data_IF_098322805659
#
_entry.id   IF_098322805659
#
_cell.length_a   1.000
_cell.length_b   1.000
_cell.length_c   1.000
_cell.angle_alpha   90.00
_cell.angle_beta   90.00
_cell.angle_gamma   90.00
#
_symmetry.space_group_name_H-M   'P 1'
#
loop_
_entity.id
_entity.type
_entity.pdbx_description
1 polymer ?
#
# COMPACT_ATOMS: atom_id res chain seq x y z
N UNK A 1 -1.55 10.09 -32.10
CA UNK A 1 -2.06 8.35 -30.90
C UNK A 1 -3.33 8.71 -30.22
N UNK A 2 -4.39 7.64 -31.20
CA UNK A 2 -5.85 7.41 -29.83
C UNK A 2 -5.47 7.05 -28.84
N UNK A 3 -5.57 7.64 -27.75
CA UNK A 3 -5.88 7.16 -26.63
C UNK A 3 -6.83 6.12 -26.34
N UNK A 4 -6.78 5.42 -26.07
CA UNK A 4 -7.75 3.93 -26.02
C UNK A 4 -8.57 4.10 -24.71
N UNK A 5 -9.72 3.87 -24.73
CA UNK A 5 -10.61 4.53 -23.88
C UNK A 5 -10.88 3.84 -22.64
N UNK A 6 -10.98 4.66 -21.18
CA UNK A 6 -11.01 3.38 -20.40
C UNK A 6 -12.74 3.02 -20.09
N UNK A 7 -12.50 1.90 -20.04
CA UNK A 7 -14.02 1.28 -19.60
C UNK A 7 -14.13 1.04 -18.22
N UNK A 8 -14.34 1.84 -17.56
CA UNK A 8 -15.36 1.86 -16.27
C UNK A 8 -15.79 0.87 -15.78
N UNK A 9 -16.91 -0.15 -16.38
CA UNK A 9 -17.57 -1.45 -15.61
C UNK A 9 -16.58 -2.38 -15.72
N UNK A 10 -15.38 -2.33 -16.10
CA UNK A 10 -14.26 -3.66 -16.00
C UNK A 10 -13.50 -3.25 -14.97
N UNK A 11 -13.48 -2.03 -14.15
CA UNK A 11 -12.39 -1.67 -13.57
C UNK A 11 -13.16 -1.63 -11.79
N UNK A 12 -12.61 -2.63 -11.14
CA UNK A 12 -12.60 -2.18 -9.52
C UNK A 12 -11.27 -1.42 -8.54
N UNK A 13 -12.09 -0.71 -7.51
CA UNK A 13 -10.98 0.12 -6.98
C UNK A 13 -11.38 0.05 -5.80
N UNK A 14 -10.35 -0.43 -4.69
CA UNK A 14 -10.74 -1.27 -3.35
C UNK A 14 -10.09 -0.42 -2.61
N UNK A 15 -10.46 0.04 -1.73
CA UNK A 15 -9.98 0.94 -0.47
C UNK A 15 -10.16 0.51 0.41
N UNK A 16 -9.34 1.03 1.73
CA UNK A 16 -8.70 0.18 3.04
C UNK A 16 -10.41 0.43 3.72
N UNK A 17 -10.49 2.01 3.79
CA UNK A 17 -11.69 1.98 4.88
C UNK A 17 -12.01 3.97 4.15
N UNK A 18 -13.35 4.11 4.82
CA UNK A 18 -13.40 5.73 4.65
C UNK A 18 -12.97 6.51 5.74
N UNK A 19 -12.46 7.52 5.68
CA UNK A 19 -11.98 8.66 6.40
C UNK A 19 -12.78 8.96 7.68
N UNK A 20 -12.78 9.51 8.55
CA UNK A 20 -12.64 9.80 9.46
C UNK A 20 -14.40 10.64 9.54
N UNK A 21 -14.63 11.30 8.77
CA UNK A 21 -15.39 12.00 7.94
C UNK A 21 -15.92 11.97 6.63
N UNK A 22 -15.66 10.40 6.08
CA UNK A 22 -16.44 10.32 4.73
C UNK A 22 -17.50 9.40 4.89
N UNK A 23 -18.63 9.26 3.92
CA UNK A 23 -19.56 8.36 3.92
C UNK A 23 -19.10 7.48 3.57
N UNK A 24 -19.70 6.22 4.38
CA UNK A 24 -19.17 4.91 4.10
C UNK A 24 -19.79 4.22 2.87
N UNK A 25 -21.00 4.83 2.23
CA UNK A 25 -22.12 4.28 1.47
C UNK A 25 -21.07 5.17 0.15
N UNK A 26 -20.23 5.82 -0.09
CA UNK A 26 -19.53 6.42 -1.19
C UNK A 26 -18.04 6.08 -1.05
N UNK A 27 -17.59 5.17 -0.87
CA UNK A 27 -16.21 4.38 -1.40
C UNK A 27 -15.36 5.30 -1.94
N UNK A 28 -14.16 6.02 -1.70
CA UNK A 28 -12.99 6.74 -2.60
C UNK A 28 -13.87 8.28 -3.02
N UNK A 29 -15.11 8.83 -2.17
CA UNK A 29 -15.59 9.89 -2.62
C UNK A 29 -14.67 10.64 -1.31
N UNK A 30 -13.98 11.91 -1.90
CA UNK A 30 -13.48 13.31 -1.69
C UNK A 30 -11.94 13.10 -2.15
N UNK A 31 -10.99 13.58 -1.34
CA UNK A 31 -9.84 13.71 -1.55
C UNK A 31 -8.72 12.27 -1.91
N UNK A 32 -9.11 11.44 -1.58
CA UNK A 32 -8.22 9.82 -2.02
C UNK A 32 -8.81 9.81 -3.75
N UNK A 33 -9.51 9.75 -3.60
CA UNK A 33 -10.41 9.73 -4.92
C UNK A 33 -10.10 10.59 -5.71
N UNK A 34 -10.53 11.93 -5.83
CA UNK A 34 -10.38 12.75 -6.84
C UNK A 34 -8.55 12.78 -6.91
N UNK A 35 -7.26 12.11 -5.99
CA UNK A 35 -5.99 11.62 -6.32
C UNK A 35 -5.77 10.75 -7.28
N UNK A 36 -6.42 9.90 -6.75
CA UNK A 36 -6.70 8.84 -8.01
C UNK A 36 -6.94 8.86 -9.52
N UNK A 37 -8.34 10.09 -9.38
CA UNK A 37 -8.85 10.34 -10.52
C UNK A 37 -7.54 10.77 -11.81
N UNK A 38 -7.32 11.95 -10.83
CA UNK A 38 -5.91 12.77 -11.54
C UNK A 38 -4.48 12.11 -12.22
N UNK A 39 -4.28 10.83 -11.04
CA UNK A 39 -3.36 9.92 -11.60
C UNK A 39 -3.28 9.31 -12.49
N UNK A 40 -4.94 8.97 -12.95
CA UNK A 40 -5.20 8.06 -14.22
C UNK A 40 -5.29 8.64 -15.05
N UNK A 41 -5.52 10.34 -15.09
CA UNK A 41 -6.17 10.98 -16.40
C UNK A 41 -7.79 10.62 -16.24
N UNK A 42 -7.93 10.64 -15.53
CA UNK A 42 -9.58 10.12 -15.85
C UNK A 42 -10.49 11.41 -15.19
N UNK A 43 -11.95 11.54 -15.20
CA UNK A 43 -12.44 12.59 -14.81
C UNK A 43 -13.00 11.72 -13.47
N UNK A 44 -13.71 12.30 -12.44
CA UNK A 44 -13.96 12.29 -11.24
C UNK A 44 -15.27 11.21 -11.41
N UNK A 45 -16.04 11.63 -12.79
CA UNK A 45 -17.55 10.90 -12.62
C UNK A 45 -16.84 10.04 -13.30
N UNK A 46 -15.83 9.72 -13.65
CA UNK A 46 -15.43 8.36 -14.30
C UNK A 46 -15.11 6.93 -13.22
N UNK A 47 -14.39 8.16 -12.41
CA UNK A 47 -13.42 7.04 -11.29
C UNK A 47 -15.27 6.55 -10.67
N UNK A 48 -15.83 7.72 -10.53
CA UNK A 48 -17.30 7.47 -9.52
C UNK A 48 -18.16 6.45 -10.44
N UNK A 49 -18.12 6.16 -11.47
CA UNK A 49 -18.79 5.48 -12.66
C UNK A 49 -17.72 3.93 -12.75
N UNK A 50 -16.21 3.74 -11.84
CA UNK A 50 -16.23 2.41 -11.69
C UNK A 50 -16.47 1.66 -10.29
N UNK A 51 -16.36 0.21 -10.57
CA UNK A 51 -16.66 -0.60 -9.33
C UNK A 51 -16.24 0.28 -7.82
N UNK A 52 -16.58 0.04 -6.80
CA UNK A 52 -16.01 0.47 -5.48
C UNK A 52 -16.23 0.55 -4.38
N UNK A 53 -15.58 -0.28 -3.39
CA UNK A 53 -15.88 -0.94 -2.26
C UNK A 53 -14.36 -0.48 -1.85
N UNK A 54 -15.06 0.05 -0.02
CA UNK A 54 -13.69 0.06 1.58
C UNK A 54 -13.71 -1.63 1.91
N UNK A 55 -13.18 -2.01 2.25
CA UNK A 55 -13.18 -3.55 2.55
C UNK A 55 -13.32 -3.04 4.57
N UNK A 56 -13.29 -2.09 5.15
CA UNK A 56 -13.98 -1.73 6.28
C UNK A 56 -15.03 -1.38 5.98
N UNK A 57 -15.92 -0.93 6.45
CA UNK A 57 -16.74 0.14 6.47
C UNK A 57 -17.03 1.21 7.06
N UNK A 58 -16.22 1.15 8.78
CA UNK A 58 -15.91 1.85 9.27
C UNK A 58 -14.48 2.73 9.29
N UNK A 59 -14.44 4.05 9.67
CA UNK A 59 -13.26 4.24 10.27
C UNK A 59 -12.74 3.44 11.36
N UNK A 60 -11.78 2.69 11.83
CA UNK A 60 -11.23 2.08 13.07
C UNK A 60 -10.74 3.10 13.99
N UNK A 61 -10.33 4.05 13.69
CA UNK A 61 -9.68 4.99 14.37
C UNK A 61 -8.11 5.12 14.24
N UNK A 62 -7.16 5.59 15.05
CA UNK A 62 -5.51 5.98 14.80
C UNK A 62 -5.06 4.76 15.51
N UNK A 63 -4.07 4.44 15.17
CA UNK A 63 -2.82 3.41 15.75
C UNK A 63 -1.72 4.29 15.57
N UNK A 64 -0.59 3.81 17.03
CA UNK A 64 0.75 4.62 17.02
C UNK A 64 1.08 4.57 15.74
N UNK A 65 1.26 3.51 14.66
CA UNK A 65 1.68 3.76 12.94
C UNK A 65 0.34 4.07 11.92
N UNK A 66 -0.33 4.76 12.26
CA UNK A 66 -1.21 5.17 11.06
C UNK A 66 -3.16 4.63 11.33
N UNK A 67 -3.49 4.56 10.35
CA UNK A 67 -5.31 4.50 10.58
C UNK A 67 -5.35 2.76 11.50
N UNK A 68 -5.90 2.46 11.91
CA UNK A 68 -6.27 1.03 12.57
C UNK A 68 -7.19 0.03 11.45
N UNK A 69 -6.99 -1.00 11.41
CA UNK A 69 -7.23 -1.56 10.04
C UNK A 69 -7.72 -2.87 10.71
N UNK A 70 -9.10 -3.25 10.22
CA UNK A 70 -9.82 -4.63 11.10
C UNK A 70 -9.39 -6.01 9.49
N UNK A 71 -8.16 -6.82 9.79
CA UNK A 71 -7.93 -7.93 8.81
C UNK A 71 -9.07 -8.86 9.03
N UNK A 72 -9.99 -9.17 9.33
CA UNK A 72 -10.77 -10.13 9.61
C UNK A 72 -12.63 -9.72 8.51
N UNK A 73 -12.83 -8.92 8.63
CA UNK A 73 -13.85 -7.57 8.48
C UNK A 73 -13.05 -7.80 6.78
N UNK A 74 -11.91 -7.15 6.80
CA UNK A 74 -10.96 -6.92 5.54
C UNK A 74 -11.27 -8.38 4.36
N UNK A 75 -10.86 -9.34 5.11
CA UNK A 75 -10.81 -10.37 4.11
C UNK A 75 -12.17 -11.36 3.89
N UNK A 76 -13.27 -11.00 4.96
CA UNK A 76 -14.63 -11.42 4.13
C UNK A 76 -15.07 -10.44 3.13
N UNK A 77 -14.97 -9.19 3.65
CA UNK A 77 -15.19 -8.10 2.68
C UNK A 77 -14.63 -8.21 0.82
N UNK A 78 -13.00 -9.11 0.97
CA UNK A 78 -12.39 -9.32 -0.18
C UNK A 78 -13.00 -10.30 -0.69
N UNK A 79 -13.41 -11.19 -0.21
CA UNK A 79 -13.95 -12.19 -0.60
C UNK A 79 -15.32 -12.50 -1.39
N UNK A 80 -15.93 -11.60 -0.85
CA UNK A 80 -17.35 -10.40 -1.59
C UNK A 80 -16.83 -10.12 -2.70
N UNK A 81 -15.91 -9.20 -2.67
CA UNK A 81 -15.11 -8.44 -3.69
C UNK A 81 -14.99 -9.95 -5.08
N UNK A 82 -14.32 -10.88 -4.84
CA UNK A 82 -13.92 -11.58 -5.57
C UNK A 82 -15.13 -12.68 -6.41
N UNK A 83 -15.87 -12.21 -5.48
CA UNK A 83 -17.12 -13.59 -6.13
C UNK A 83 -18.17 -12.63 -6.79
N UNK A 84 -18.83 -11.33 -5.97
CA UNK A 84 -19.57 -10.62 -6.55
C UNK A 84 -19.08 -9.63 -7.91
N UNK A 85 -18.06 -9.48 -7.71
CA UNK A 85 -17.44 -8.25 -8.87
C UNK A 85 -17.27 -8.82 -10.03
N UNK A 86 -17.55 -8.49 -11.42
CA UNK A 86 -17.60 -8.87 -12.69
C UNK A 86 -16.65 -8.01 -13.74
N UNK A 87 -15.48 -7.70 -13.07
CA UNK A 87 -14.36 -6.49 -13.17
C UNK A 87 -13.07 -7.56 -13.39
N UNK A 88 -12.53 -6.91 -15.18
CA UNK A 88 -11.80 -7.51 -15.49
C UNK A 88 -10.45 -7.13 -14.39
N UNK A 89 -10.15 -5.81 -13.82
CA UNK A 89 -8.83 -5.10 -13.67
C UNK A 89 -9.67 -4.69 -12.18
N UNK A 90 -8.35 -4.75 -11.37
CA UNK A 90 -9.02 -4.59 -9.68
C UNK A 90 -7.34 -3.87 -9.19
N UNK A 91 -8.01 -2.09 -8.74
CA UNK A 91 -6.79 -1.52 -8.05
C UNK A 91 -7.04 -1.57 -6.56
N UNK A 92 -5.85 -1.96 -5.86
CA UNK A 92 -5.44 -2.47 -4.70
C UNK A 92 -5.37 -1.26 -3.93
N UNK A 93 -5.96 -0.54 -3.18
CA UNK A 93 -5.19 0.78 -2.61
C UNK A 93 -4.68 0.32 -0.98
N UNK A 94 -3.77 0.19 -1.38
CA UNK A 94 -2.95 -0.25 0.09
C UNK A 94 -2.13 -1.78 0.34
N UNK A 95 -1.30 -1.60 1.09
CA UNK A 95 -0.48 -3.16 1.68
C UNK A 95 -1.87 -4.33 2.00
N UNK A 96 -2.31 -3.07 3.20
CA UNK A 96 -3.12 -3.76 3.97
C UNK A 96 -4.45 -4.78 3.01
N UNK A 97 -4.86 -3.64 2.10
CA UNK A 97 -6.01 -3.97 1.24
C UNK A 97 -5.50 -5.01 0.34
N UNK A 98 -4.37 -5.42 -0.31
CA UNK A 98 -3.37 -6.13 -0.77
C UNK A 98 -3.46 -7.41 0.09
N UNK A 99 -3.34 -7.49 0.74
CA UNK A 99 -3.16 -8.60 1.67
C UNK A 99 -4.64 -9.51 2.06
N UNK A 100 -5.25 -8.91 2.33
CA UNK A 100 -6.75 -9.58 2.26
C UNK A 100 -7.10 -9.84 1.07
N UNK A 101 -6.17 -9.97 -0.23
CA UNK A 101 -6.82 -10.68 -1.36
C UNK A 101 -5.10 -11.69 -1.59
N UNK A 102 -4.84 -12.01 -0.14
CA UNK A 102 -3.32 -12.97 -0.09
C UNK A 102 -2.26 -12.15 -0.87
N UNK A 103 -2.09 -10.98 -1.42
CA UNK A 103 -1.10 -10.58 -1.75
C UNK A 103 0.05 -10.19 -0.49
N UNK A 104 0.99 -11.14 -0.28
CA UNK A 104 1.47 -10.81 0.84
C UNK A 104 3.09 -10.58 0.68
N UNK A 105 3.59 -9.28 0.73
CA UNK A 105 4.94 -9.20 0.72
C UNK A 105 5.13 -8.53 -0.81
N UNK A 106 4.42 -8.42 -1.20
CA UNK A 106 4.47 -7.98 -2.72
C UNK A 106 5.01 -6.08 -3.24
N UNK A 107 5.74 -5.38 -3.52
CA UNK A 107 5.83 -4.34 -3.76
C UNK A 107 4.75 -3.85 -4.21
N UNK A 108 4.82 -2.25 -3.97
CA UNK A 108 3.57 -1.02 -4.48
C UNK A 108 4.28 -1.21 -6.41
N UNK A 109 2.99 -1.42 -7.21
CA UNK A 109 3.05 -1.21 -8.36
C UNK A 109 3.37 -2.59 -8.91
N UNK A 110 3.45 -3.54 -7.78
CA UNK A 110 3.15 -4.60 -8.60
C UNK A 110 1.98 -5.15 -9.01
N UNK A 111 1.90 -5.79 -10.58
CA UNK A 111 0.89 -6.54 -11.36
C UNK A 111 1.12 -7.70 -10.97
N UNK A 112 -0.35 -8.30 -10.75
CA UNK A 112 -0.49 -10.07 -11.15
C UNK A 112 -1.59 -10.20 -12.03
N UNK A 113 -1.96 -11.51 -12.29
CA UNK A 113 -2.92 -11.94 -13.12
C UNK A 113 -3.73 -13.19 -12.16
N UNK A 114 -4.21 -13.42 -12.08
CA UNK A 114 -5.30 -15.03 -11.33
C UNK A 114 -6.29 -14.86 -12.07
N UNK A 115 -6.83 -16.18 -12.37
CA UNK A 115 -8.54 -16.57 -12.36
C UNK A 115 -8.68 -15.18 -13.86
N UNK A 116 -8.18 -14.91 -14.27
CA UNK A 116 -8.42 -14.19 -15.77
C UNK A 116 -8.45 -12.45 -15.42
N UNK A 117 -8.24 -12.50 -14.20
CA UNK A 117 -8.37 -11.40 -13.19
C UNK A 117 -7.17 -10.52 -13.25
N UNK A 118 -6.45 -8.81 -13.69
CA UNK A 118 -5.77 -8.21 -13.21
C UNK A 118 -5.68 -7.58 -12.08
N UNK A 119 -4.81 -7.82 -10.88
CA UNK A 119 -5.13 -6.85 -10.08
C UNK A 119 -3.51 -5.67 -10.05
N UNK A 120 -3.74 -5.06 -9.65
CA UNK A 120 -2.40 -3.72 -9.29
C UNK A 120 -2.33 -2.99 -7.74
N UNK A 121 -1.48 -3.65 -7.30
CA UNK A 121 -1.04 -3.00 -5.83
C UNK A 121 -0.42 -1.82 -6.14
N UNK A 122 -1.48 -0.89 -5.16
CA UNK A 122 -1.16 0.71 -5.20
C UNK A 122 -1.27 1.57 -4.34
N UNK A 123 -0.20 2.10 -4.04
CA UNK A 123 0.17 2.90 -2.70
C UNK A 123 -0.92 3.47 -2.45
N UNK A 124 -1.73 3.51 -1.08
CA UNK A 124 -2.42 4.87 -0.08
C UNK A 124 -2.62 5.80 -1.22
N UNK A 125 -3.80 6.66 -1.30
CA UNK A 125 -3.42 7.79 -1.81
C UNK A 125 -3.42 8.86 -1.06
N UNK A 126 -3.47 8.53 0.43
CA UNK A 126 -3.20 9.33 1.48
C UNK A 126 -1.98 10.47 1.54
N UNK A 127 -2.28 11.54 1.83
CA UNK A 127 -1.24 12.58 2.09
C UNK A 127 -0.09 11.85 3.26
N UNK A 128 -0.61 11.51 4.11
CA UNK A 128 0.18 10.82 4.93
C UNK A 128 1.40 10.08 4.71
N UNK A 129 0.89 9.25 3.31
CA UNK A 129 1.87 8.03 3.05
C UNK A 129 2.85 8.61 2.39
N UNK A 130 4.01 8.48 3.09
CA UNK A 130 5.25 9.11 2.40
C UNK A 130 5.89 8.47 1.23
N UNK A 131 5.55 7.50 0.60
CA UNK A 131 6.07 6.85 -0.64
C UNK A 131 5.69 8.09 -1.41
N UNK A 132 4.64 9.12 -1.54
CA UNK A 132 4.70 10.37 -2.09
C UNK A 132 5.15 11.30 -2.09
N UNK A 133 6.50 10.83 -1.38
CA UNK A 133 7.01 12.39 -1.09
C UNK A 133 7.99 12.17 -2.19
N UNK A 134 8.94 11.35 -3.05
CA UNK A 134 9.58 11.01 -4.47
C UNK A 134 8.75 11.71 -5.42
N UNK A 135 9.07 11.86 -6.47
CA UNK A 135 8.35 12.37 -7.31
C UNK A 135 8.65 11.53 -8.41
N UNK A 136 9.52 10.54 -8.54
CA UNK A 136 9.88 9.94 -9.67
C UNK A 136 9.05 8.26 -8.86
N UNK A 137 8.24 8.13 -7.39
CA UNK A 137 7.45 6.86 -7.38
C UNK A 137 6.02 7.90 -7.87
N UNK A 138 5.28 9.21 -7.70
CA UNK A 138 4.35 9.48 -8.35
C UNK A 138 4.34 9.37 -9.59
N UNK A 139 5.75 9.95 -10.77
CA UNK A 139 5.57 9.48 -11.99
C UNK A 139 5.20 8.57 -12.23
N UNK A 140 6.08 7.28 -11.67
CA UNK A 140 5.66 5.76 -12.34
C UNK A 140 4.48 5.49 -11.52
N UNK A 141 3.80 5.77 -10.78
CA UNK A 141 2.59 5.08 -10.00
C UNK A 141 1.61 5.30 -11.05
N UNK A 142 1.50 7.24 -11.77
CA UNK A 142 0.49 7.39 -13.07
C UNK A 142 0.75 7.09 -13.84
N UNK A 143 1.82 6.52 -14.26
CA UNK A 143 1.96 5.70 -15.93
C UNK A 143 1.67 4.02 -15.72
N UNK A 144 2.08 3.49 -14.77
CA UNK A 144 1.25 1.91 -14.68
C UNK A 144 -0.41 2.00 -14.40
N UNK A 145 -0.68 3.21 -13.95
CA UNK A 145 -2.15 3.04 -13.14
C UNK A 145 -2.72 3.31 -14.62
N UNK A 146 -2.72 4.31 -15.52
CA UNK A 146 -2.98 5.00 -16.30
C UNK A 146 -3.30 3.81 -17.89
N UNK A 147 -1.98 2.65 -17.86
CA UNK A 147 -1.79 1.71 -18.28
C UNK A 147 -2.18 0.62 -18.43
N UNK A 148 -2.62 0.75 -16.87
CA UNK A 148 -3.24 -0.77 -16.27
C UNK A 148 -5.05 -0.70 -16.43
N UNK A 149 -5.33 0.74 -16.56
CA UNK A 149 -6.74 0.90 -16.39
C UNK A 149 -7.03 1.16 -17.80
N UNK A 150 -6.24 0.88 -18.84
CA UNK A 150 -6.59 0.83 -20.40
C UNK A 150 -6.55 -0.65 -20.72
N UNK A 151 -6.24 -1.46 -19.84
CA UNK A 151 -5.93 -2.57 -19.73
C UNK A 151 -4.85 -3.01 -21.14
N UNK A 152 -3.72 -2.24 -20.66
CA UNK A 152 -2.23 -2.12 -22.04
C UNK A 152 -1.83 -3.47 -20.71
N UNK A 153 -0.87 -4.32 -21.47
CA UNK A 153 -0.12 -5.22 -20.68
C UNK A 153 1.25 -4.60 -20.63
N UNK A 154 2.22 -4.61 -19.23
CA UNK A 154 3.47 -4.04 -19.02
C UNK A 154 4.55 -4.68 -20.37
N UNK A 155 5.13 -4.28 -20.38
CA UNK A 155 6.40 -4.70 -21.56
C UNK A 155 7.18 -5.21 -20.83
N UNK A 156 7.84 -6.77 -20.84
CA UNK A 156 8.59 -7.59 -20.10
C UNK A 156 9.84 -6.69 -20.04
N UNK A 157 10.43 -5.79 -19.07
CA UNK A 157 11.47 -4.96 -18.97
C UNK A 157 10.95 -3.96 -18.13
N UNK A 158 10.48 -3.29 -17.68
CA UNK A 158 9.61 -2.37 -16.30
C UNK A 158 10.79 -2.90 -15.34
N UNK A 159 11.76 -2.50 -14.52
CA UNK A 159 12.63 -2.93 -13.87
C UNK A 159 11.89 -3.05 -12.52
N UNK A 160 11.92 -4.06 -12.20
CA UNK A 160 11.70 -4.74 -11.14
C UNK A 160 11.73 -3.99 -9.45
N UNK A 161 10.86 -3.68 -9.05
CA UNK A 161 10.88 -2.67 -7.94
C UNK A 161 12.04 -3.44 -6.98
N UNK A 162 13.46 -2.62 -6.83
CA UNK A 162 14.27 -3.21 -5.63
C UNK A 162 14.77 -4.42 -5.53
N UNK A 163 15.90 -4.68 -6.16
CA UNK A 163 16.81 -5.83 -5.67
C UNK A 163 17.69 -4.87 -4.76
N UNK A 164 17.28 -5.47 -3.46
CA UNK A 164 17.79 -4.43 -2.57
C UNK A 164 19.10 -5.49 -2.54
N UNK A 165 20.14 -4.50 -2.87
CA UNK A 165 21.62 -5.52 -3.11
C UNK A 165 21.64 -5.63 -1.82
N UNK A 166 22.11 -6.77 -1.25
CA UNK A 166 22.23 -7.11 -0.08
C UNK A 166 23.94 -7.41 -0.43
N UNK A 167 24.09 -5.91 0.70
CA UNK A 167 25.71 -5.54 0.89
C UNK A 167 26.32 -6.98 1.48
N UNK A 168 26.74 -7.74 1.52
CA UNK A 168 27.77 -8.64 1.73
C UNK A 168 29.23 -7.72 2.67
N UNK A 169 28.50 -8.55 3.63
CA UNK A 169 29.61 -7.91 4.84
C UNK A 169 30.54 -8.77 4.93
N UNK A 170 31.65 -8.78 3.80
CA UNK A 170 32.71 -9.29 3.91
C UNK A 170 33.46 -9.31 5.61
N UNK A 171 33.02 -10.29 6.30
CA UNK A 171 33.67 -10.10 7.75
C UNK A 171 35.00 -10.31 7.86
N UNK A 172 36.40 -9.12 7.74
CA UNK A 172 36.99 -8.94 8.03
C UNK A 172 37.38 -9.23 9.56
N UNK A 173 37.90 -10.51 9.38
CA UNK A 173 38.45 -11.20 11.13
C UNK A 173 39.73 -10.14 11.35
N UNK A 174 39.37 -9.34 11.86
CA UNK A 174 40.48 -8.80 12.82
C UNK A 174 40.63 -9.61 14.66
N UNK A 175 41.86 -10.39 14.55
CA UNK A 175 42.53 -10.63 15.66
C UNK A 175 43.04 -9.51 16.23
N UNK A 176 42.82 -8.80 17.53
CA UNK A 176 43.50 -8.33 18.39
C UNK A 176 43.60 -8.92 19.63
N UNK A 177 44.46 -9.68 20.10
CA UNK A 177 45.07 -9.72 22.01
C UNK A 177 44.76 -9.09 22.53
N UNK A 178 44.29 -9.27 23.84
CA UNK A 178 44.99 -9.06 25.27
C UNK A 178 44.75 -7.40 25.46
N UNK A 179 44.16 -7.32 26.99
CA UNK A 179 44.93 -6.93 28.01
C UNK A 179 44.34 -6.56 29.06
N UNK A 180 44.65 -7.81 30.52
CA UNK A 180 43.90 -7.96 31.43
C UNK A 180 44.58 -6.56 32.17
N UNK A 181 43.52 -6.01 32.73
CA UNK A 181 43.80 -5.68 34.08
C UNK A 181 42.73 -4.73 35.06
N UNK A 182 42.77 -4.66 36.21
CA UNK A 182 41.68 -3.63 36.65
C UNK A 182 40.79 -3.74 37.83
N UNK A 183 40.84 -4.32 38.93
CA UNK A 183 39.59 -4.36 39.92
C UNK A 183 39.89 -3.44 40.59
N UNK A 184 38.81 -2.53 40.72
CA UNK A 184 38.70 -1.39 42.00
C UNK A 184 37.13 -1.80 42.40
N UNK A 185 36.69 -2.25 43.63
CA UNK A 185 36.05 -1.74 44.59
C UNK A 185 35.29 -0.72 45.24
N UNK A 186 34.56 -0.12 45.05
CA UNK A 186 34.14 0.60 46.11
C UNK A 186 32.37 0.64 46.05
N UNK A 187 31.35 0.54 47.23
CA UNK A 187 30.80 1.26 48.01
C UNK A 187 29.55 1.89 48.06
N UNK A 188 28.39 1.18 48.59
CA UNK A 188 27.17 1.47 49.16
C UNK A 188 27.34 2.57 49.53
N UNK A 189 26.27 3.60 49.34
CA UNK A 189 25.68 4.19 50.23
C UNK A 189 24.32 4.30 50.22
N UNK A 190 23.12 3.71 51.01
CA UNK A 190 22.46 4.03 51.46
C UNK A 190 22.04 5.28 51.69
N UNK A 191 20.66 5.58 51.51
CA UNK A 191 19.91 6.57 53.03
C UNK A 191 18.26 6.56 52.15
N UNK A 192 18.06 5.43 53.21
CA UNK A 192 16.51 6.02 53.79
C UNK A 192 15.90 7.04 54.02
N UNK A 193 14.72 6.97 53.77
CA UNK A 193 13.29 8.06 54.15
C UNK A 193 13.17 9.18 54.54
N UNK A 194 11.88 10.04 54.36
CA UNK A 194 10.91 10.64 55.07
C UNK A 194 10.45 11.60 53.86
N UNK A 195 8.93 11.95 54.37
CA UNK A 195 8.59 12.72 54.12
C UNK A 195 7.24 12.40 53.19
#
# INVERSE_FOLDING_TARGET
MNQKKIETHKIGLVGQAPSRRGDPRKPLAGPNGQKIARLARMSYDELIACRRKHLNTHYSGKRRKGDAFDHAKGNINAADVLLDWRVERIVLLGKNVARCFGFRDLPFLAEISIYGRRFLIFPHPSGINRWWNERRNERRARQLLQRFLRGETVPAGFPKSGSTRTRSQTSSTRRSANNSRGTISRRKRSRTSRG
#
